data_IF_929082702328
#
_entry.id   IF_929082702328
#
_cell.length_a   1.000
_cell.length_b   1.000
_cell.length_c   1.000
_cell.angle_alpha   90.00
_cell.angle_beta   90.00
_cell.angle_gamma   90.00
#
_symmetry.space_group_name_H-M   'P 1'
#
loop_
_entity.id
_entity.type
_entity.pdbx_description
1 polymer ?
#
# COMPACT_ATOMS: atom_id res chain seq x y z
N UNK A 1 67.92 -12.39 -1.06
CA UNK A 1 66.83 -13.24 -0.65
C UNK A 1 66.22 -12.05 0.53
N UNK A 2 65.00 -11.38 -0.29
CA UNK A 2 64.29 -10.11 0.50
C UNK A 2 62.77 -10.84 1.30
N UNK A 3 62.96 -10.94 2.50
CA UNK A 3 62.15 -11.09 3.43
C UNK A 3 60.97 -9.94 3.16
N UNK A 4 59.87 -10.54 2.92
CA UNK A 4 58.19 -9.83 2.88
C UNK A 4 58.16 -9.58 4.37
N UNK A 5 57.84 -8.82 4.62
CA UNK A 5 56.82 -8.50 5.63
C UNK A 5 55.48 -8.20 5.92
N UNK A 6 54.45 -8.89 5.82
CA UNK A 6 52.70 -8.42 5.27
C UNK A 6 51.86 -9.40 5.70
N UNK A 7 52.12 -10.51 6.27
CA UNK A 7 51.22 -11.55 6.76
C UNK A 7 50.93 -11.57 8.53
N UNK A 8 50.62 -10.38 8.61
CA UNK A 8 49.75 -9.61 9.52
C UNK A 8 48.16 -10.18 9.65
N UNK A 9 47.70 -11.14 10.00
CA UNK A 9 46.76 -11.92 10.87
C UNK A 9 45.59 -10.64 10.50
N UNK A 10 44.75 -11.11 9.11
CA UNK A 10 43.37 -10.90 9.13
C UNK A 10 42.66 -11.78 10.21
N UNK A 11 42.41 -11.21 11.19
CA UNK A 11 41.08 -11.95 11.62
C UNK A 11 40.39 -11.68 10.61
N UNK A 12 39.62 -12.57 10.20
CA UNK A 12 38.17 -12.82 9.52
C UNK A 12 37.07 -12.71 10.50
N UNK A 13 36.94 -11.63 10.42
CA UNK A 13 35.33 -11.04 10.98
C UNK A 13 34.47 -11.81 10.74
N UNK A 14 33.98 -12.60 11.91
CA UNK A 14 32.71 -13.67 11.52
C UNK A 14 31.57 -13.05 10.67
N UNK A 15 31.75 -13.46 9.25
CA UNK A 15 30.34 -12.93 8.13
C UNK A 15 28.97 -12.55 9.13
N UNK A 16 28.69 -11.17 9.10
CA UNK A 16 27.75 -11.08 9.36
C UNK A 16 26.35 -12.38 8.96
N UNK A 17 25.17 -12.77 10.01
CA UNK A 17 24.16 -13.83 9.73
C UNK A 17 23.93 -13.78 8.57
N UNK A 18 23.70 -14.48 7.87
CA UNK A 18 22.89 -14.32 6.26
C UNK A 18 21.52 -13.67 6.40
N UNK A 19 21.21 -12.62 6.11
CA UNK A 19 19.86 -12.42 6.41
C UNK A 19 18.74 -13.34 6.14
N UNK A 20 17.53 -13.21 7.26
CA UNK A 20 16.84 -14.59 7.32
C UNK A 20 15.89 -14.51 5.61
N UNK A 21 16.36 -15.95 5.26
CA UNK A 21 15.63 -16.17 3.79
C UNK A 21 14.33 -15.63 3.87
N UNK A 22 13.96 -14.49 3.34
CA UNK A 22 12.15 -14.47 3.24
C UNK A 22 11.58 -15.31 2.23
N UNK A 23 11.13 -16.37 2.97
CA UNK A 23 10.21 -17.35 2.81
C UNK A 23 8.39 -16.65 1.89
N UNK A 24 8.91 -17.26 0.62
CA UNK A 24 7.88 -16.65 -0.34
C UNK A 24 7.03 -17.73 -0.01
N UNK A 25 5.63 -17.72 0.02
CA UNK A 25 4.24 -19.10 -0.16
C UNK A 25 4.68 -19.37 -1.11
N UNK A 26 3.68 -20.39 -1.08
CA UNK A 26 3.42 -21.17 -2.31
C UNK A 26 1.84 -21.33 -3.09
N UNK A 27 1.34 -20.40 -3.84
CA UNK A 27 0.13 -20.67 -3.91
C UNK A 27 -0.34 -21.57 -6.04
N UNK A 28 -0.83 -22.58 -5.17
CA UNK A 28 -1.39 -23.40 -6.89
C UNK A 28 -0.29 -23.87 -7.71
N UNK A 29 1.06 -23.94 -6.61
CA UNK A 29 2.56 -24.78 -6.84
C UNK A 29 3.30 -23.70 -7.53
N UNK A 30 2.61 -22.38 -7.65
CA UNK A 30 3.63 -21.54 -7.64
C UNK A 30 4.02 -20.36 -6.90
N UNK A 31 5.56 -20.14 -7.01
CA UNK A 31 5.89 -19.44 -5.47
C UNK A 31 5.38 -17.82 -5.48
N UNK A 32 5.41 -17.27 -4.61
CA UNK A 32 4.60 -15.96 -4.40
C UNK A 32 5.49 -15.12 -4.97
N UNK A 33 6.85 -14.90 -4.87
CA UNK A 33 7.85 -14.45 -5.32
C UNK A 33 8.36 -14.47 -7.34
N UNK A 34 7.14 -15.76 -7.58
CA UNK A 34 6.50 -15.57 -9.09
C UNK A 34 5.31 -15.16 -9.54
N UNK A 35 4.57 -15.62 -8.73
CA UNK A 35 3.09 -14.95 -8.47
C UNK A 35 2.96 -13.16 -8.41
N UNK A 36 4.13 -12.77 -7.63
CA UNK A 36 4.14 -11.40 -7.48
C UNK A 36 5.46 -11.15 -7.32
N UNK A 37 5.92 -10.58 -8.48
CA UNK A 37 7.34 -10.41 -8.48
C UNK A 37 8.01 -9.30 -7.86
N UNK A 38 9.03 -9.89 -6.88
CA UNK A 38 9.31 -8.98 -6.13
C UNK A 38 9.61 -7.30 -6.27
N UNK A 39 9.92 -6.98 -8.33
CA UNK A 39 10.12 -5.94 -8.19
C UNK A 39 8.80 -4.99 -8.11
N UNK A 40 8.85 -4.38 -7.24
CA UNK A 40 7.85 -3.11 -7.16
C UNK A 40 7.26 -2.02 -7.88
N UNK A 41 8.10 -2.27 -9.54
CA UNK A 41 7.98 -2.00 -10.62
C UNK A 41 7.01 -2.59 -11.27
N UNK A 42 6.93 -3.99 -10.93
CA UNK A 42 5.92 -4.84 -12.29
C UNK A 42 4.85 -5.18 -11.87
N UNK A 43 4.20 -5.32 -10.18
CA UNK A 43 2.80 -4.77 -9.77
C UNK A 43 2.70 -2.98 -9.85
N UNK A 44 2.32 -2.99 -11.16
CA UNK A 44 2.15 -1.19 -11.46
C UNK A 44 1.17 -1.21 -10.37
N UNK A 45 1.33 -0.15 -9.96
CA UNK A 45 0.51 0.20 -8.60
C UNK A 45 -1.26 0.71 -9.09
N UNK A 46 -1.94 0.36 -9.62
CA UNK A 46 -3.21 0.08 -10.48
C UNK A 46 -3.62 1.27 -9.88
N UNK A 47 -3.71 2.00 -8.06
CA UNK A 47 -4.04 3.18 -7.36
C UNK A 47 -3.65 4.40 -8.30
N UNK A 48 -2.33 4.52 -8.51
CA UNK A 48 -1.93 5.87 -9.15
C UNK A 48 -2.69 6.10 -10.51
N UNK A 49 -3.45 5.15 -11.06
CA UNK A 49 -4.34 5.16 -12.63
C UNK A 49 -5.46 5.85 -11.95
N UNK A 50 -6.23 5.71 -10.94
CA UNK A 50 -7.13 5.85 -10.12
C UNK A 50 -6.66 7.55 -9.45
N UNK A 51 -5.77 7.54 -9.01
CA UNK A 51 -5.28 9.18 -8.72
C UNK A 51 -4.72 10.00 -9.74
N UNK A 52 -4.80 9.51 -10.84
CA UNK A 52 -4.21 10.19 -12.08
C UNK A 52 -5.68 10.97 -12.40
N UNK A 53 -6.54 10.11 -12.37
CA UNK A 53 -8.19 10.54 -13.22
C UNK A 53 -8.45 11.43 -12.06
N UNK A 54 -8.70 11.32 -10.40
CA UNK A 54 -8.71 12.04 -9.54
C UNK A 54 -8.66 13.84 -9.37
N UNK A 55 -6.84 13.56 -9.88
CA UNK A 55 -5.87 15.23 -9.44
C UNK A 55 -6.29 15.34 -11.20
N UNK A 56 -6.31 14.56 -12.11
CA UNK A 56 -6.31 15.58 -13.19
C UNK A 56 -7.34 15.90 -14.20
N UNK A 57 -8.45 15.00 -13.86
CA UNK A 57 -9.72 14.98 -14.54
C UNK A 57 -10.61 14.62 -13.86
N UNK A 58 -11.52 15.81 -12.66
CA UNK A 58 -11.73 15.17 -11.96
C UNK A 58 -13.56 15.65 -12.14
N UNK A 59 -13.94 16.17 -13.05
CA UNK A 59 -15.38 16.14 -13.67
C UNK A 59 -15.78 15.58 -15.28
N UNK A 60 -14.67 14.53 -15.41
CA UNK A 60 -15.07 13.66 -16.96
C UNK A 60 -15.83 12.69 -15.98
N UNK A 61 -16.90 12.39 -17.08
CA UNK A 61 -18.24 11.76 -17.29
C UNK A 61 -17.82 10.45 -16.94
N UNK A 62 -16.49 9.93 -16.89
CA UNK A 62 -16.15 8.69 -16.93
C UNK A 62 -15.24 8.84 -15.77
N UNK A 63 -15.17 9.78 -15.30
CA UNK A 63 -14.30 9.29 -13.72
C UNK A 63 -14.33 8.32 -12.35
N UNK A 64 -15.54 7.53 -12.45
CA UNK A 64 -16.12 7.03 -11.33
C UNK A 64 -15.48 5.44 -12.08
N UNK A 65 -16.01 5.05 -13.46
CA UNK A 65 -15.37 3.51 -14.13
C UNK A 65 -13.88 3.79 -13.97
N UNK A 66 -13.38 4.85 -14.62
CA UNK A 66 -11.81 5.01 -14.59
C UNK A 66 -11.22 4.81 -13.41
N UNK A 67 -11.46 5.60 -12.05
CA UNK A 67 -10.71 4.94 -10.78
C UNK A 67 -11.16 3.75 -10.31
N UNK A 68 -12.00 3.22 -10.13
CA UNK A 68 -13.31 1.97 -9.89
C UNK A 68 -12.48 0.65 -10.43
N UNK A 69 -11.48 1.33 -12.09
CA UNK A 69 -10.68 -0.58 -12.18
C UNK A 69 -9.90 -0.86 -11.54
N UNK A 70 -8.92 0.28 -10.62
CA UNK A 70 -7.55 -0.19 -9.86
C UNK A 70 -7.90 -0.78 -8.55
N UNK A 71 -9.14 -0.41 -7.63
CA UNK A 71 -9.67 -0.68 -6.69
C UNK A 71 -10.37 -2.16 -6.40
N UNK A 72 -10.88 -2.57 -8.08
CA UNK A 72 -11.54 -3.70 -8.03
C UNK A 72 -10.57 -4.74 -8.25
N UNK A 73 -9.86 -4.21 -9.56
CA UNK A 73 -8.52 -5.56 -9.33
C UNK A 73 -7.33 -6.00 -8.20
N UNK A 74 -7.40 -4.78 -7.56
CA UNK A 74 -6.64 -4.85 -6.20
C UNK A 74 -7.43 -5.46 -4.83
N UNK A 75 -8.74 -5.50 -5.32
CA UNK A 75 -9.78 -6.02 -4.31
C UNK A 75 -9.80 -7.46 -4.10
N UNK A 76 -9.81 -7.58 -5.91
CA UNK A 76 -9.79 -9.22 -5.87
C UNK A 76 -8.76 -10.07 -5.89
N UNK A 77 -7.39 -9.36 -6.08
CA UNK A 77 -6.29 -10.01 -5.77
C UNK A 77 -5.94 -10.23 -4.36
N UNK A 78 -6.32 -9.13 -3.52
CA UNK A 78 -6.90 -9.04 -1.91
C UNK A 78 -7.54 -10.35 -1.72
N UNK A 79 -8.93 -10.43 -1.87
CA UNK A 79 -9.60 -11.63 -1.57
C UNK A 79 -8.73 -12.84 -1.59
N UNK A 80 -8.54 -13.09 -3.29
CA UNK A 80 -7.36 -14.63 -3.37
C UNK A 80 -5.92 -14.54 -1.87
N UNK A 81 -5.41 -13.58 -2.07
CA UNK A 81 -4.38 -13.07 -0.57
C UNK A 81 -5.00 -13.87 0.71
N UNK A 82 -5.75 -13.27 0.92
CA UNK A 82 -6.85 -13.47 2.14
C UNK A 82 -7.29 -15.09 2.60
N UNK A 83 -7.93 -15.72 1.16
CA UNK A 83 -8.20 -16.92 0.93
C UNK A 83 -7.20 -17.90 1.45
N UNK A 84 -6.29 -17.61 0.91
CA UNK A 84 -4.85 -18.63 0.98
C UNK A 84 -4.13 -18.18 2.21
N UNK A 85 -4.27 -17.10 2.85
CA UNK A 85 -3.58 -17.00 4.36
C UNK A 85 -4.29 -18.01 5.35
N UNK A 86 -5.98 -17.52 5.43
CA UNK A 86 -6.65 -18.35 6.04
C UNK A 86 -6.75 -19.69 5.88
N UNK A 87 -6.39 -20.49 4.68
CA UNK A 87 -6.51 -21.65 4.48
C UNK A 87 -5.38 -22.48 4.78
N UNK A 88 -4.02 -21.74 5.08
CA UNK A 88 -2.49 -22.25 5.21
C UNK A 88 -2.60 -22.54 7.20
N UNK A 89 -2.90 -23.62 7.29
CA UNK A 89 -2.39 -23.93 8.72
C UNK A 89 -0.86 -23.33 9.50
N UNK A 90 0.00 -23.08 8.67
CA UNK A 90 1.37 -22.36 9.06
C UNK A 90 1.22 -21.10 8.96
N UNK A 91 0.01 -20.62 8.23
CA UNK A 91 -0.06 -18.78 8.15
C UNK A 91 0.53 -18.28 10.19
N UNK A 92 0.96 -17.46 10.15
CA UNK A 92 0.79 -16.64 10.95
C UNK A 92 -0.56 -16.37 11.81
N UNK A 93 -0.99 -17.28 13.32
CA UNK A 93 -2.04 -16.55 13.46
C UNK A 93 -2.08 -15.16 14.60
N UNK A 94 -1.88 -14.09 13.87
CA UNK A 94 -2.18 -13.09 14.31
C UNK A 94 -3.83 -12.54 14.67
N UNK A 95 -3.75 -11.96 16.43
CA UNK A 95 -5.38 -11.22 16.25
C UNK A 95 -5.31 -9.88 16.21
N UNK A 96 -6.31 -9.47 15.35
CA UNK A 96 -6.54 -7.76 14.78
C UNK A 96 -6.94 -7.19 16.16
N UNK A 97 -7.33 -8.11 17.49
CA UNK A 97 -7.99 -7.48 18.36
C UNK A 97 -7.19 -6.95 19.48
N UNK A 98 -5.52 -7.28 19.46
CA UNK A 98 -4.90 -6.74 20.47
C UNK A 98 -3.64 -6.04 19.38
N UNK A 99 -2.92 -4.98 20.13
CA UNK A 99 -1.50 -4.45 19.39
C UNK A 99 -0.33 -5.27 19.12
N UNK A 100 -0.31 -6.42 20.18
CA UNK A 100 0.31 -7.18 20.08
C UNK A 100 0.06 -7.95 18.82
N UNK A 101 -1.27 -8.76 18.55
CA UNK A 101 -2.04 -9.50 17.52
C UNK A 101 -1.44 -9.17 16.35
N UNK A 102 -1.86 -7.76 16.51
CA UNK A 102 -1.61 -7.70 14.99
C UNK A 102 0.24 -6.81 15.05
N UNK A 103 0.37 -6.68 15.83
CA UNK A 103 2.52 -6.60 15.42
C UNK A 103 3.10 -8.11 15.55
N UNK A 104 2.34 -9.03 16.04
CA UNK A 104 2.99 -10.72 15.49
C UNK A 104 2.68 -11.09 14.09
N UNK A 105 1.16 -10.35 13.95
CA UNK A 105 0.84 -10.62 12.45
C UNK A 105 1.48 -10.05 11.35
N UNK A 106 2.54 -8.80 11.48
CA UNK A 106 3.22 -8.47 10.56
C UNK A 106 4.59 -8.91 10.48
N UNK A 107 4.65 -9.70 11.93
CA UNK A 107 6.21 -9.47 12.38
C UNK A 107 6.92 -10.85 11.67
N UNK A 108 5.88 -12.07 11.86
CA UNK A 108 6.49 -13.38 11.04
C UNK A 108 6.86 -13.73 9.70
N UNK A 109 6.95 -12.26 8.91
CA UNK A 109 7.96 -12.54 7.97
C UNK A 109 6.79 -13.23 6.37
N UNK A 110 6.07 -13.08 7.37
CA UNK A 110 5.34 -13.93 5.94
C UNK A 110 4.63 -12.59 4.79
N UNK A 111 5.14 -12.07 3.78
CA UNK A 111 4.97 -11.80 2.64
C UNK A 111 3.12 -11.52 2.39
N UNK A 112 2.54 -12.68 2.15
CA UNK A 112 1.01 -12.54 2.21
C UNK A 112 0.90 -11.16 2.84
N UNK A 113 0.96 -11.21 4.48
CA UNK A 113 -0.40 -10.39 5.51
C UNK A 113 0.24 -8.87 5.01
N UNK A 114 1.74 -8.88 4.99
CA UNK A 114 2.16 -7.66 4.73
C UNK A 114 1.27 -7.21 2.55
N UNK A 115 1.45 -8.14 1.92
CA UNK A 115 0.99 -7.52 0.89
C UNK A 115 -0.47 -7.49 1.00
N UNK A 116 -0.94 -8.24 1.83
CA UNK A 116 -2.96 -8.05 1.93
C UNK A 116 -3.13 -6.83 2.79
N UNK A 117 -2.05 -5.69 4.08
CA UNK A 117 -2.17 -4.63 4.08
C UNK A 117 -1.78 -3.90 3.33
N UNK A 118 -1.05 -4.06 2.03
CA UNK A 118 -0.46 -2.98 0.88
C UNK A 118 -1.95 -3.03 0.24
N UNK A 119 -2.31 -3.86 -0.70
CA UNK A 119 -3.79 -4.41 -1.22
C UNK A 119 -4.84 -3.50 -0.74
N UNK A 120 -5.26 -3.49 0.68
CA UNK A 120 -6.04 -2.58 1.55
C UNK A 120 -5.57 -1.36 1.44
N UNK A 121 -4.81 -0.78 1.23
CA UNK A 121 -4.42 0.91 1.21
C UNK A 121 -5.16 1.05 -0.28
N UNK A 122 -4.25 0.51 -1.27
CA UNK A 122 -4.36 0.46 -2.23
C UNK A 122 -5.44 0.43 -2.79
N UNK A 123 -6.53 -0.51 -2.48
CA UNK A 123 -8.24 -0.85 -2.73
C UNK A 123 -8.64 0.26 -1.75
N UNK A 124 -8.67 1.22 -0.29
CA UNK A 124 -9.75 1.52 -0.21
C UNK A 124 -9.45 3.55 -0.01
N UNK A 125 -7.67 3.80 -0.33
CA UNK A 125 -7.32 5.29 -0.41
C UNK A 125 -7.77 6.00 -1.75
N UNK A 126 -7.75 5.33 -2.87
CA UNK A 126 -8.56 6.14 -4.06
C UNK A 126 -10.11 5.67 -4.04
N UNK A 127 -10.48 4.79 -3.07
CA UNK A 127 -12.19 5.41 -2.79
C UNK A 127 -12.80 6.12 -1.98
N UNK A 128 -12.03 6.70 -0.75
CA UNK A 128 -11.70 8.25 -0.30
C UNK A 128 -11.65 9.19 -1.06
N UNK A 129 -10.73 9.16 -1.67
CA UNK A 129 -9.94 10.65 -2.33
C UNK A 129 -11.33 10.49 -3.52
N UNK A 130 -11.71 9.57 -4.06
CA UNK A 130 -13.36 9.76 -5.20
C UNK A 130 -14.35 10.23 -3.95
N UNK A 131 -14.64 9.61 -3.02
CA UNK A 131 -15.47 10.88 -1.69
C UNK A 131 -15.27 11.91 -1.82
N UNK A 132 -13.37 12.19 -1.66
CA UNK A 132 -13.31 13.76 -1.43
C UNK A 132 -13.66 14.37 -2.92
N UNK A 133 -13.47 14.07 -4.73
CA UNK A 133 -13.98 14.80 -5.50
C UNK A 133 -15.54 14.80 -5.59
N UNK A 134 -16.16 14.06 -5.42
CA UNK A 134 -17.55 13.75 -5.77
C UNK A 134 -18.25 14.98 -4.72
N UNK A 135 -17.55 14.77 -3.09
CA UNK A 135 -18.08 15.56 -2.07
C UNK A 135 -17.91 17.26 -2.64
N UNK A 136 -16.56 17.31 -3.26
CA UNK A 136 -15.78 18.98 -3.56
C UNK A 136 -17.13 19.39 -4.23
N UNK A 137 -17.20 18.09 -5.25
CA UNK A 137 -18.17 19.00 -6.52
C UNK A 137 -19.30 19.22 -5.94
N UNK A 138 -19.89 18.97 -4.94
CA UNK A 138 -21.58 18.90 -4.64
C UNK A 138 -21.56 20.13 -3.58
N UNK A 139 -20.20 20.43 -3.41
CA UNK A 139 -20.15 21.64 -2.18
C UNK A 139 -19.49 22.91 -3.15
N UNK A 140 -19.34 22.34 -4.38
CA UNK A 140 -18.48 23.20 -5.22
C UNK A 140 -17.14 24.14 -4.66
N UNK A 141 -16.34 23.39 -3.66
CA UNK A 141 -15.04 23.60 -3.17
C UNK A 141 -14.25 23.41 -4.55
N UNK A 142 -13.17 24.34 -4.44
CA UNK A 142 -12.70 24.40 -5.66
C UNK A 142 -10.99 23.31 -5.60
N UNK A 143 -11.19 22.38 -6.77
CA UNK A 143 -10.75 21.70 -6.89
C UNK A 143 -8.79 21.69 -6.88
N UNK A 144 -8.73 22.78 -6.73
CA UNK A 144 -7.37 23.24 -6.36
C UNK A 144 -6.65 23.29 -4.68
N UNK A 145 -7.87 23.48 -4.22
CA UNK A 145 -7.99 23.34 -2.44
C UNK A 145 -7.77 21.57 -2.48
N UNK A 146 -8.32 20.59 -3.33
CA UNK A 146 -8.57 19.51 -3.21
C UNK A 146 -7.36 18.49 -3.46
N UNK A 147 -6.57 19.11 -4.54
CA UNK A 147 -5.67 18.48 -4.64
C UNK A 147 -4.25 18.33 -3.75
N UNK A 148 -3.97 19.25 -2.28
CA UNK A 148 -3.21 18.65 -1.64
C UNK A 148 -3.83 17.67 -0.56
N UNK A 149 -5.21 17.63 -0.59
CA UNK A 149 -5.71 16.36 0.44
C UNK A 149 -5.71 15.26 -0.23
N UNK A 150 -6.11 15.28 -1.60
CA UNK A 150 -5.85 14.04 -2.32
C UNK A 150 -4.23 13.58 -2.19
N UNK A 151 -3.64 14.42 -2.19
CA UNK A 151 -1.79 13.74 -2.91
C UNK A 151 -1.72 13.59 -0.39
N UNK A 152 -1.91 13.90 0.34
CA UNK A 152 -2.06 13.63 1.85
C UNK A 152 -3.26 12.29 1.83
N UNK A 153 -4.22 12.02 1.12
CA UNK A 153 -4.62 10.77 1.40
C UNK A 153 -3.92 9.44 0.57
N UNK A 154 -3.37 9.82 -0.80
CA UNK A 154 -2.65 8.88 -1.40
C UNK A 154 -1.70 8.74 -0.28
N UNK A 155 -0.73 9.47 0.16
CA UNK A 155 0.31 8.96 1.14
C UNK A 155 -0.05 8.54 2.60
N UNK A 156 -1.17 9.23 2.99
CA UNK A 156 -1.30 9.06 4.21
C UNK A 156 -2.91 9.37 4.29
N UNK A 157 -3.82 8.28 4.22
CA UNK A 157 -4.95 8.40 3.65
C UNK A 157 -6.08 8.95 5.13
N UNK A 158 -5.96 8.67 5.92
CA UNK A 158 -6.47 9.32 7.17
C UNK A 158 -6.63 10.80 7.43
N UNK A 159 -5.14 11.22 7.66
CA UNK A 159 -4.58 12.64 7.22
C UNK A 159 -5.46 13.98 6.01
N UNK A 160 -5.08 13.54 5.11
CA UNK A 160 -5.40 13.90 3.58
C UNK A 160 -7.44 14.03 3.90
N UNK A 161 -7.44 12.69 4.37
CA UNK A 161 -9.71 12.75 4.85
C UNK A 161 -9.75 13.78 5.88
N UNK A 162 -8.77 13.96 6.93
CA UNK A 162 -9.19 14.92 7.51
C UNK A 162 -8.56 16.86 7.46
N UNK A 163 -8.11 16.41 6.59
CA UNK A 163 -7.51 17.94 5.30
C UNK A 163 -8.56 18.85 5.01
N UNK A 164 -9.31 17.30 3.72
CA UNK A 164 -9.90 17.73 3.55
C UNK A 164 -11.64 18.18 3.55
N UNK A 165 -11.69 17.25 4.91
CA UNK A 165 -12.91 18.13 5.69
C UNK A 165 -12.66 19.09 6.46
N UNK A 166 -11.35 20.12 6.55
CA UNK A 166 -11.03 20.64 7.16
C UNK A 166 -11.46 21.93 6.31
N UNK A 167 -10.79 21.76 5.15
CA UNK A 167 -11.18 22.42 3.72
C UNK A 167 -12.61 22.75 3.40
N UNK A 168 -13.25 21.75 3.80
CA UNK A 168 -14.99 21.69 2.83
C UNK A 168 -15.48 22.70 4.31
N UNK A 169 -15.39 22.73 5.35
CA UNK A 169 -15.88 23.51 6.51
C UNK A 169 -15.59 25.20 6.50
N UNK A 170 -14.16 25.34 5.95
CA UNK A 170 -13.63 26.36 5.87
C UNK A 170 -14.58 27.21 4.53
N UNK A 171 -14.75 26.45 3.70
CA UNK A 171 -15.26 27.16 2.46
C UNK A 171 -16.77 27.22 2.51
N UNK A 172 -17.63 26.19 3.18
CA UNK A 172 -19.22 26.40 3.63
C UNK A 172 -19.05 27.39 4.46
N UNK A 173 -17.85 27.50 5.59
CA UNK A 173 -18.57 29.06 6.90
C UNK A 173 -18.15 30.01 6.20
N UNK A 174 -17.96 30.42 4.72
CA UNK A 174 -17.49 31.79 4.24
C UNK A 174 -18.86 32.10 3.56
N UNK A 175 -19.23 31.44 3.08
CA UNK A 175 -20.57 31.55 2.23
C UNK A 175 -22.03 31.26 2.49
N UNK A 176 -22.42 30.75 3.95
CA UNK A 176 -23.32 30.45 4.46
C UNK A 176 -23.40 31.99 5.58
#
# INVERSE_FOLDING_TARGET
MQLRPDLAFRHSEPAAPEPPKQQGFHLLGVSSFDLFPASWSEVTNLSLISWFFLICFPRWSFLKPAVFLGPIINAVIYCVVILYTVRNPDAPQGSIQSLEGIAAFFSNSDAAAVFAGWLHYCVFDPLVGLGEVLDSQKLKVPHLLVVPCLLMTMLAGPVGFLMYLSVRQGVFGVHG
#
